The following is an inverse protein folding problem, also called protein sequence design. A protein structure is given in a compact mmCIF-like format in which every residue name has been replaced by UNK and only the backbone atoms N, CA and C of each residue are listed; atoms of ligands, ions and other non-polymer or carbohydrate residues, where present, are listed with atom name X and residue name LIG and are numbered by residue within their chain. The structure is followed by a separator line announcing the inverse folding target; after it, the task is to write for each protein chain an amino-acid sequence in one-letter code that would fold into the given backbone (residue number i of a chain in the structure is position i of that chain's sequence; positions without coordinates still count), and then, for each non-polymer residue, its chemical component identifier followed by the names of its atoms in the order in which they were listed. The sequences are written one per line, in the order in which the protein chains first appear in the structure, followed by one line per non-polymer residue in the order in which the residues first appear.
data_IF_638023971160
#
_entry.id   IF_638023971160
#
_cell.length_a   1.000
_cell.length_b   1.000
_cell.length_c   1.000
_cell.angle_alpha   90.00
_cell.angle_beta   90.00
_cell.angle_gamma   90.00
#
_symmetry.space_group_name_H-M   'P 1'
#
loop_
_entity.id
_entity.type
_entity.pdbx_description
1 polymer ?
#
# COMPACT_ATOMS: atom_id res chain seq x y z
N UNK A 1 6.88 18.19 16.75
CA UNK A 1 6.26 17.48 15.52
C UNK A 1 5.50 16.93 15.80
N UNK A 2 4.05 16.69 14.95
CA UNK A 2 2.87 15.94 14.71
C UNK A 2 3.07 14.60 15.25
N UNK A 3 2.64 13.83 16.25
CA UNK A 3 2.32 12.32 15.98
C UNK A 3 1.91 11.49 15.05
N UNK A 4 2.59 10.54 14.24
CA UNK A 4 1.90 9.56 13.13
C UNK A 4 0.76 8.98 13.43
N UNK A 5 0.33 9.30 12.48
CA UNK A 5 -1.13 8.86 12.00
C UNK A 5 -1.09 7.10 11.74
N UNK A 6 -1.94 6.15 12.58
CA UNK A 6 -1.88 5.05 12.61
C UNK A 6 -3.13 4.33 12.30
N UNK A 7 -3.29 3.52 11.12
CA UNK A 7 -4.42 3.45 10.72
C UNK A 7 -4.49 1.42 10.47
N UNK A 8 -5.52 1.14 11.06
CA UNK A 8 -5.31 -0.62 11.10
C UNK A 8 -6.16 -1.02 10.01
N UNK A 9 -6.00 -2.08 8.87
CA UNK A 9 -6.61 -2.95 7.66
C UNK A 9 -7.07 -4.16 8.04
N UNK A 10 -8.72 -4.05 7.84
CA UNK A 10 -9.17 -5.00 7.89
C UNK A 10 -9.96 -5.73 6.61
N UNK A 11 -10.32 -5.81 5.87
CA UNK A 11 -11.02 -6.75 5.22
C UNK A 11 -11.16 -7.78 4.90
N UNK A 12 -12.66 -8.34 5.12
CA UNK A 12 -13.42 -9.59 4.67
C UNK A 12 -13.29 -9.98 3.58
N UNK A 13 -12.23 -9.68 2.38
CA UNK A 13 -11.79 -10.43 1.33
C UNK A 13 -10.59 -11.12 1.59
N UNK A 14 -9.79 -11.33 2.39
CA UNK A 14 -8.72 -11.92 3.04
C UNK A 14 -8.99 -12.47 4.44
N UNK A 15 -7.91 -13.44 4.89
CA UNK A 15 -7.88 -14.51 5.78
C UNK A 15 -8.17 -13.37 7.40
N UNK A 16 -9.08 -13.24 8.22
CA UNK A 16 -8.69 -12.23 9.40
C UNK A 16 -7.79 -12.86 10.15
N UNK A 17 -7.24 -11.73 10.77
CA UNK A 17 -6.15 -12.05 11.49
C UNK A 17 -6.89 -12.02 13.10
N UNK A 18 -6.08 -12.88 14.08
CA UNK A 18 -6.52 -13.32 15.15
C UNK A 18 -4.83 -12.48 16.18
N UNK A 19 -5.25 -12.12 16.60
CA UNK A 19 -3.76 -11.24 17.16
C UNK A 19 -2.83 -10.32 16.75
N UNK A 20 -3.04 -9.88 15.33
CA UNK A 20 -2.70 -9.33 15.08
C UNK A 20 -3.15 -8.40 14.05
N UNK A 21 -2.80 -7.61 13.18
CA UNK A 21 -3.75 -6.68 12.05
C UNK A 21 -2.91 -7.28 10.91
N UNK A 22 -3.74 -7.25 9.63
CA UNK A 22 -3.92 -7.63 8.49
C UNK A 22 -2.75 -6.82 7.62
N UNK A 23 -2.78 -5.45 8.11
CA UNK A 23 -1.97 -4.42 7.83
C UNK A 23 -2.17 -3.36 8.82
N UNK A 24 -0.95 -2.37 8.83
CA UNK A 24 -0.81 -1.40 9.42
C UNK A 24 -0.18 -0.23 8.64
N UNK A 25 -1.21 1.02 7.87
CA UNK A 25 -0.95 2.41 7.87
C UNK A 25 -0.62 2.92 7.98
N UNK A 26 0.51 3.69 7.96
CA UNK A 26 1.54 4.60 8.56
C UNK A 26 1.46 5.84 7.90
N UNK A 27 0.84 7.12 8.69
CA UNK A 27 0.52 8.56 7.84
C UNK A 27 -0.14 8.67 6.60
N UNK A 28 -0.92 7.45 6.44
CA UNK A 28 -1.93 7.34 5.01
C UNK A 28 -0.48 7.00 3.84
N UNK A 29 0.54 6.78 3.92
CA UNK A 29 1.83 6.62 3.17
C UNK A 29 2.28 5.70 3.01
N UNK A 30 2.77 4.93 4.20
CA UNK A 30 3.04 3.43 4.36
C UNK A 30 2.39 2.66 4.87
N UNK A 31 2.27 1.58 3.92
CA UNK A 31 1.69 -0.24 4.20
C UNK A 31 2.32 -0.93 4.42
N UNK A 32 2.38 -1.49 6.15
CA UNK A 32 3.07 -2.82 6.25
C UNK A 32 1.68 -3.72 6.12
N UNK A 33 2.29 -4.85 5.54
CA UNK A 33 1.03 -5.57 5.56
C UNK A 33 1.65 -7.06 6.01
N UNK A 34 1.08 -8.09 6.94
CA UNK A 34 1.33 -9.20 7.52
C UNK A 34 1.74 -10.09 6.64
N UNK A 35 2.43 -11.75 6.89
CA UNK A 35 2.47 -12.25 6.50
C UNK A 35 1.39 -13.23 6.32
N UNK A 36 0.77 -13.33 4.53
CA UNK A 36 -0.10 -13.91 4.31
C UNK A 36 0.71 -14.97 3.72
N UNK A 37 -0.35 -16.67 4.12
CA UNK A 37 -0.24 -17.75 3.64
C UNK A 37 -1.48 -17.86 2.76
N UNK A 38 -1.13 -19.51 2.04
CA UNK A 38 -2.52 -19.91 1.52
C UNK A 38 -3.41 -19.92 1.52
N UNK A 39 -3.88 -19.42 2.71
CA UNK A 39 -5.32 -19.69 3.05
C UNK A 39 -6.04 -18.97 2.60
N UNK A 40 -7.77 -19.36 2.19
CA UNK A 40 -8.91 -18.60 1.68
C UNK A 40 -9.66 -18.10 2.93
N UNK A 41 -10.47 -16.66 2.63
CA UNK A 41 -10.94 -16.15 3.43
C UNK A 41 -12.02 -16.63 4.19
N UNK A 42 -12.32 -16.67 5.05
CA UNK A 42 -13.55 -17.72 6.20
C UNK A 42 -13.19 -19.20 6.35
N UNK A 43 -11.72 -19.68 5.45
CA UNK A 43 -11.17 -20.99 5.86
C UNK A 43 -10.33 -21.26 7.14
N UNK A 44 -10.05 -22.31 7.41
CA UNK A 44 -9.13 -22.46 8.42
C UNK A 44 -7.62 -23.14 7.99
N UNK A 45 -8.02 -23.67 6.52
CA UNK A 45 -6.72 -24.22 6.38
C UNK A 45 -6.67 -23.51 5.14
N UNK A 46 -4.79 -23.60 3.90
CA UNK A 46 -4.75 -23.11 3.05
C UNK A 46 -4.89 -24.16 2.21
N UNK A 47 -4.57 -23.75 0.81
CA UNK A 47 -5.25 -23.67 -0.23
C UNK A 47 -5.06 -25.82 -0.88
N UNK A 48 -5.41 -26.03 -1.46
CA UNK A 48 -4.58 -27.54 -1.70
C UNK A 48 -4.10 -27.46 -3.37
N UNK A 49 -3.08 -28.01 -3.43
CA UNK A 49 -2.22 -28.32 -4.85
C UNK A 49 -0.95 -27.25 -4.65
N UNK A 50 -0.33 -27.86 -3.29
CA UNK A 50 1.05 -27.51 -2.69
C UNK A 50 1.38 -25.63 -3.29
N UNK A 51 2.50 -25.56 -2.73
CA UNK A 51 3.53 -24.25 -2.77
C UNK A 51 2.61 -23.32 -3.87
N UNK A 52 3.10 -23.73 -5.14
CA UNK A 52 2.59 -22.90 -6.15
C UNK A 52 0.89 -22.36 -6.17
N UNK A 53 0.45 -23.04 -5.71
CA UNK A 53 -1.21 -23.12 -5.48
C UNK A 53 -1.36 -22.11 -4.14
N UNK A 54 -0.57 -22.19 -3.20
CA UNK A 54 -0.15 -21.66 -2.07
C UNK A 54 0.39 -19.86 -1.89
N UNK A 55 1.41 -19.49 -2.65
CA UNK A 55 1.74 -18.59 -3.04
C UNK A 55 1.04 -17.26 -4.02
N UNK A 56 0.03 -18.55 -5.15
CA UNK A 56 -1.29 -17.82 -5.74
C UNK A 56 -2.23 -16.95 -4.72
N UNK A 57 -2.66 -18.00 -3.89
CA UNK A 57 -3.45 -17.62 -2.40
C UNK A 57 -3.51 -16.17 -1.95
N UNK A 58 -1.72 -16.73 -1.50
CA UNK A 58 -1.03 -15.43 -0.73
C UNK A 58 -1.01 -14.11 -1.15
N UNK A 59 -0.28 -14.52 -2.28
CA UNK A 59 -0.51 -12.81 -3.31
C UNK A 59 -2.24 -12.20 -3.32
N UNK A 60 -3.01 -13.36 -3.84
CA UNK A 60 -4.32 -12.83 -3.53
C UNK A 60 -4.64 -12.00 -2.71
N UNK A 61 -4.53 -12.75 -1.31
CA UNK A 61 -4.68 -12.09 -0.19
C UNK A 61 -4.04 -10.69 0.14
N UNK A 62 -2.79 -10.40 -0.19
CA UNK A 62 -1.68 -9.32 -0.45
C UNK A 62 -2.84 -8.18 -0.91
N UNK A 63 -3.12 -8.55 -2.76
CA UNK A 63 -4.05 -7.44 -2.87
C UNK A 63 -5.11 -7.04 -2.65
N UNK A 64 -6.11 -8.03 -2.23
CA UNK A 64 -7.64 -8.05 -1.46
C UNK A 64 -6.89 -6.60 -0.19
N UNK A 65 -5.84 -6.77 0.34
CA UNK A 65 -5.45 -5.73 1.78
C UNK A 65 -4.81 -4.57 1.17
N UNK A 66 -4.01 -4.88 0.05
CA UNK A 66 -3.89 -3.51 -0.96
C UNK A 66 -4.91 -2.51 -1.50
N UNK A 67 -5.81 -3.50 -2.00
CA UNK A 67 -7.17 -2.68 -2.64
C UNK A 67 -7.72 -2.34 -1.29
N UNK A 68 -7.97 -2.65 -0.23
CA UNK A 68 -8.82 -1.95 0.87
C UNK A 68 -8.22 -0.78 1.33
N UNK A 69 -6.81 -1.04 0.99
CA UNK A 69 -6.21 0.40 1.93
C UNK A 69 -5.89 1.08 1.00
N UNK A 70 -6.29 1.17 -0.26
CA UNK A 70 -6.19 2.07 -2.06
C UNK A 70 -4.88 2.57 -2.27
N UNK A 71 -4.19 0.65 -2.52
CA UNK A 71 -3.08 0.83 -3.01
C UNK A 71 -3.06 -0.22 -3.79
N UNK A 72 -2.03 -1.14 -4.47
CA UNK A 72 -2.00 -1.89 -5.45
C UNK A 72 -0.67 -2.73 -5.82
N UNK A 73 -0.12 -3.94 -6.02
CA UNK A 73 0.87 -4.22 -6.42
C UNK A 73 1.75 -3.62 -7.26
N UNK A 74 1.49 -2.26 -8.40
CA UNK A 74 2.11 -1.25 -8.76
C UNK A 74 3.11 -0.60 -7.37
N UNK A 75 2.77 -0.38 -6.15
CA UNK A 75 3.19 0.36 -4.97
C UNK A 75 3.70 -0.48 -3.82
N UNK A 76 3.51 -1.81 -4.02
CA UNK A 76 4.58 -2.34 -3.34
C UNK A 76 6.16 -2.33 -3.52
N UNK A 77 6.81 -2.22 -2.66
CA UNK A 77 8.14 -1.78 -3.06
C UNK A 77 9.13 -2.57 -2.40
N UNK A 78 8.63 -3.53 -1.27
CA UNK A 78 9.54 -4.84 -0.72
C UNK A 78 8.50 -6.05 -0.16
N UNK A 79 9.21 -6.82 -0.58
CA UNK A 79 8.61 -8.28 -0.46
C UNK A 79 9.28 -9.14 0.58
N UNK A 80 8.90 -9.85 1.54
CA UNK A 80 9.83 -11.22 1.78
C UNK A 80 8.92 -12.23 1.48
N UNK A 81 9.89 -13.52 1.19
CA UNK A 81 9.35 -14.95 0.57
C UNK A 81 9.94 -16.43 1.15
N UNK A 82 8.91 -16.41 2.43
CA UNK A 82 9.38 -17.64 2.79
C UNK A 82 8.53 -18.90 2.29
N UNK A 83 9.91 -20.42 2.34
CA UNK A 83 8.83 -21.07 1.96
C UNK A 83 9.93 -22.27 2.64
N UNK A 84 9.12 -23.51 3.44
CA UNK A 84 9.58 -24.59 3.85
C UNK A 84 10.35 -25.71 2.79
N UNK A 85 10.46 -25.61 1.51
CA UNK A 85 11.32 -26.47 0.65
C UNK A 85 11.55 -25.48 -0.08
N UNK A 86 13.31 -25.11 -0.07
CA UNK A 86 14.27 -24.37 -1.34
C UNK A 86 13.43 -25.05 -2.95
N UNK A 87 13.09 -26.56 -3.24
CA UNK A 87 12.92 -26.94 -4.47
C UNK A 87 12.08 -26.71 -4.90
N UNK A 88 11.12 -26.13 -4.12
CA UNK A 88 9.77 -25.13 -4.45
C UNK A 88 9.93 -23.71 -4.88
N UNK A 89 11.58 -23.82 -5.30
CA UNK A 89 11.66 -22.06 -5.52
C UNK A 89 11.05 -21.54 -7.29
N UNK A 90 11.13 -22.63 -8.13
CA UNK A 90 10.73 -22.05 -9.40
C UNK A 90 9.24 -21.81 -9.59
N UNK A 91 8.65 -23.09 -8.62
CA UNK A 91 7.30 -22.62 -9.13
C UNK A 91 6.86 -21.32 -7.84
N UNK A 92 7.25 -21.19 -7.00
CA UNK A 92 6.70 -19.47 -6.38
C UNK A 92 6.90 -18.58 -6.99
N UNK A 93 8.18 -18.62 -7.80
CA UNK A 93 8.80 -17.12 -8.14
C UNK A 93 8.31 -16.84 -9.57
N UNK A 94 8.09 -18.28 -10.35
CA UNK A 94 6.88 -17.88 -11.66
C UNK A 94 5.26 -17.62 -11.02
N UNK A 95 5.07 -18.01 -10.36
CA UNK A 95 3.44 -17.70 -9.48
C UNK A 95 3.67 -16.37 -9.12
N UNK A 96 4.31 -15.33 -8.35
CA UNK A 96 5.14 -14.25 -7.55
C UNK A 96 4.99 -13.19 -9.07
N UNK A 97 5.39 -13.34 -10.33
CA UNK A 97 6.08 -12.50 -11.19
C UNK A 97 4.93 -12.36 -12.16
N UNK A 98 3.60 -12.85 -12.17
CA UNK A 98 2.33 -12.73 -12.82
C UNK A 98 1.79 -11.73 -11.74
N UNK A 99 2.06 -11.37 -10.83
CA UNK A 99 1.41 -10.53 -10.16
C UNK A 99 2.19 -9.01 -10.17
N UNK A 100 3.07 -8.39 -10.84
CA UNK A 100 4.12 -7.79 -11.18
C UNK A 100 4.63 -7.71 -12.72
N UNK A 101 4.35 -6.19 -13.31
CA UNK A 101 5.31 -5.52 -14.53
C UNK A 101 6.90 -5.46 -14.32
N UNK A 102 7.66 -5.71 -15.56
CA UNK A 102 8.72 -5.67 -15.25
C UNK A 102 9.73 -4.14 -14.55
N UNK A 103 8.77 -3.47 -14.73
CA UNK A 103 8.94 -1.66 -13.76
C UNK A 103 8.26 -1.73 -12.56
N UNK A 104 7.63 -2.48 -11.92
CA UNK A 104 6.79 -2.99 -10.65
C UNK A 104 7.58 -3.92 -9.93
N UNK A 105 8.74 -4.38 -9.76
CA UNK A 105 9.00 -5.35 -9.23
C UNK A 105 9.34 -4.95 -7.95
N UNK A 106 9.26 -5.27 -6.80
CA UNK A 106 9.60 -4.92 -5.41
C UNK A 106 11.04 -5.23 -5.07
N UNK A 107 11.74 -4.36 -4.15
CA UNK A 107 12.82 -5.36 -3.18
C UNK A 107 12.02 -6.56 -2.70
N UNK A 108 13.01 -7.35 -2.72
CA UNK A 108 12.62 -8.78 -2.52
C UNK A 108 13.91 -10.26 -1.48
N UNK A 109 13.55 -10.47 -0.66
CA UNK A 109 14.45 -11.48 0.02
C UNK A 109 13.33 -13.13 0.01
N UNK A 110 14.11 -13.72 -0.13
CA UNK A 110 13.59 -14.95 -0.69
C UNK A 110 14.27 -16.50 0.36
N UNK A 111 13.97 -17.05 1.19
CA UNK A 111 14.47 -18.16 1.80
C UNK A 111 13.81 -19.50 2.67
N UNK A 112 14.37 -19.86 3.20
CA UNK A 112 13.75 -21.13 3.54
C UNK A 112 14.09 -21.26 4.95
N UNK A 113 12.37 -21.56 5.78
CA UNK A 113 12.53 -21.55 7.29
C UNK A 113 12.39 -23.23 7.02
N UNK A 114 12.24 -23.58 8.81
CA UNK A 114 11.97 -24.60 9.19
C UNK A 114 10.37 -25.29 9.36
N UNK A 115 9.59 -23.97 9.92
CA UNK A 115 8.14 -24.20 9.65
C UNK A 115 7.11 -23.18 9.22
N UNK A 116 6.09 -23.02 8.90
CA UNK A 116 4.96 -22.09 9.06
C UNK A 116 4.00 -22.45 9.57
N UNK A 117 3.11 -21.52 10.07
CA UNK A 117 1.95 -21.46 10.29
C UNK A 117 0.89 -22.43 9.74
N UNK A 118 0.21 -23.03 10.50
CA UNK A 118 -0.97 -24.64 10.02
C UNK A 118 -0.31 -24.61 8.65
N UNK A 119 1.06 -25.55 8.64
CA UNK A 119 1.06 -26.24 7.87
C UNK A 119 1.78 -25.38 6.72
N UNK A 120 1.80 -24.18 6.39
CA UNK A 120 1.67 -23.94 5.25
C UNK A 120 2.92 -23.97 4.65
N UNK A 121 3.00 -24.08 2.84
CA UNK A 121 4.40 -24.31 2.50
C UNK A 121 4.83 -22.81 2.32
N UNK A 122 4.36 -21.61 2.25
CA UNK A 122 4.63 -20.54 1.56
C UNK A 122 3.86 -19.70 2.53
N UNK A 123 4.78 -18.16 2.91
CA UNK A 123 3.99 -17.18 3.48
C UNK A 123 4.60 -16.06 2.81
N UNK A 124 4.19 -14.78 2.65
CA UNK A 124 5.17 -13.90 2.14
C UNK A 124 4.12 -12.75 2.81
N UNK A 125 4.99 -11.68 2.79
CA UNK A 125 4.79 -10.33 3.44
C UNK A 125 5.08 -8.91 2.62
N UNK A 126 5.01 -8.15 2.88
CA UNK A 126 4.70 -7.24 1.94
C UNK A 126 4.68 -5.49 2.39
N UNK A 127 5.90 -4.67 2.05
CA UNK A 127 5.65 -3.52 2.06
C UNK A 127 5.23 -2.56 1.16
N UNK A 128 4.21 -2.06 1.13
CA UNK A 128 3.83 -0.82 0.12
C UNK A 128 3.56 0.70 0.40
N UNK A 129 3.55 1.59 -0.74
CA UNK A 129 2.95 3.13 -0.77
C UNK A 129 1.47 3.01 -0.89
N UNK A 130 0.85 3.54 -0.44
CA UNK A 130 -0.61 4.29 -0.59
C UNK A 130 -0.25 5.44 -1.42
N UNK A 131 -1.19 5.50 -2.29
CA UNK A 131 -1.03 6.41 -3.52
C UNK A 131 -2.12 7.84 -2.57
N UNK A 132 -1.69 8.42 -1.84
CA UNK A 132 -1.50 9.82 -1.19
C UNK A 132 -0.93 10.77 -0.87
N UNK A 133 -1.34 11.74 -1.88
CA UNK A 133 -0.18 12.76 -1.93
C UNK A 133 1.44 12.55 -1.94
N UNK A 134 2.01 12.50 -2.95
CA UNK A 134 3.42 12.97 -3.05
C UNK A 134 3.78 14.21 -2.74
N UNK A 135 4.19 14.90 -2.41
CA UNK A 135 4.46 16.16 -2.15
C UNK A 135 6.63 15.56 -3.35
N UNK A 136 5.94 15.97 -4.91
CA UNK A 136 7.60 15.84 -5.25
C UNK A 136 8.29 17.09 -5.15
N UNK A 137 9.49 17.36 -4.84
CA UNK A 137 10.66 17.88 -4.93
C UNK A 137 10.81 18.07 -6.22
N UNK A 138 10.69 18.99 -7.10
CA UNK A 138 11.02 19.01 -8.33
C UNK A 138 12.30 20.20 -8.30
N UNK A 139 13.75 19.44 -8.46
CA UNK A 139 14.97 20.54 -8.56
C UNK A 139 14.85 21.31 -9.64
N UNK A 140 15.25 22.21 -9.86
CA UNK A 140 15.32 23.77 -10.98
C UNK A 140 17.01 23.58 -10.80
N UNK A 141 17.23 23.84 -11.77
CA UNK A 141 18.68 23.80 -12.12
C UNK A 141 19.36 25.01 -11.23
N UNK A 142 18.64 25.62 -10.61
CA UNK A 142 19.15 27.08 -10.12
C UNK A 142 18.48 27.14 -8.69
N UNK A 143 18.50 25.82 -8.36
CA UNK A 143 18.57 25.67 -6.55
C UNK A 143 17.02 26.42 -6.03
N UNK A 144 16.12 27.04 -6.63
CA UNK A 144 14.54 27.37 -6.16
C UNK A 144 13.59 25.83 -6.27
N UNK A 145 13.03 26.05 -5.19
CA UNK A 145 12.24 24.68 -4.81
C UNK A 145 10.51 25.46 -5.22
N UNK A 146 10.19 24.67 -5.60
CA UNK A 146 8.80 24.75 -5.89
C UNK A 146 7.73 22.95 -5.34
N UNK A 147 7.37 23.47 -4.54
CA UNK A 147 6.28 22.33 -3.66
C UNK A 147 5.39 22.29 -4.59
N UNK A 148 5.42 21.14 -5.81
CA UNK A 148 4.00 20.84 -6.54
C UNK A 148 3.28 19.65 -5.35
N UNK A 149 2.11 20.02 -4.82
CA UNK A 149 1.34 18.76 -4.61
C UNK A 149 0.51 18.19 -5.57
N UNK A 150 0.51 17.08 -5.69
CA UNK A 150 0.01 16.16 -7.17
C UNK A 150 -1.26 15.50 -6.36
N UNK A 151 -2.33 16.27 -5.92
CA UNK A 151 -3.66 15.50 -5.69
C UNK A 151 -4.76 14.64 -6.80
N UNK A 152 -3.94 13.32 -7.05
CA UNK A 152 -4.57 12.45 -7.30
C UNK A 152 -6.18 11.74 -6.64
N UNK A 153 -7.16 12.75 -7.45
CA UNK A 153 -8.34 12.26 -6.67
C UNK A 153 -8.61 10.92 -7.30
N UNK A 154 -9.15 9.83 -6.18
CA UNK A 154 -9.68 9.04 -6.55
C UNK A 154 -11.15 9.56 -7.09
N UNK A 155 -11.41 9.25 -8.34
CA UNK A 155 -13.11 9.50 -8.90
C UNK A 155 -13.85 8.31 -7.91
N UNK A 156 -14.62 8.52 -7.06
CA UNK A 156 -15.68 7.88 -6.59
C UNK A 156 -16.84 8.61 -7.02
N UNK A 157 -17.63 8.60 -7.75
CA UNK A 157 -18.62 9.44 -8.73
C UNK A 157 -19.74 8.84 -7.76
N UNK A 158 -20.11 10.26 -7.34
CA UNK A 158 -21.33 10.75 -6.24
C UNK A 158 -21.65 11.64 -7.32
N UNK A 159 -23.22 11.74 -7.59
CA UNK A 159 -23.97 12.72 -8.12
C UNK A 159 -24.13 13.94 -8.00
N UNK A 160 -23.60 14.54 -8.90
CA UNK A 160 -23.26 16.26 -8.71
C UNK A 160 -24.86 16.79 -8.44
N UNK A 161 -24.86 17.41 -7.06
CA UNK A 161 -25.72 18.03 -7.29
C UNK A 161 -25.61 18.73 -6.05
N UNK A 162 -24.73 19.12 -5.43
CA UNK A 162 -23.78 19.75 -4.13
C UNK A 162 -22.34 21.08 -3.88
N UNK A 163 -22.17 21.03 -5.35
CA UNK A 163 -21.19 21.12 -5.60
C UNK A 163 -20.75 22.94 -5.23
N UNK A 164 -22.07 23.96 -5.23
CA UNK A 164 -21.78 25.09 -4.90
C UNK A 164 -21.82 25.85 -3.74
N UNK A 165 -22.05 24.95 -2.65
CA UNK A 165 -21.89 25.54 -1.13
C UNK A 165 -20.68 25.40 -0.25
N UNK A 166 -19.66 24.81 -0.96
CA UNK A 166 -18.41 24.33 0.14
C UNK A 166 -17.46 25.42 -0.44
N UNK A 167 -17.22 26.43 -1.56
CA UNK A 167 -16.58 26.98 -2.21
C UNK A 167 -16.66 28.40 -1.53
N UNK A 168 -17.58 28.70 -1.25
CA UNK A 168 -17.98 30.56 -0.13
C UNK A 168 -17.36 30.62 0.94
N UNK A 169 -16.78 29.32 1.51
CA UNK A 169 -16.27 29.06 3.08
C UNK A 169 -14.67 29.63 3.13
N UNK A 170 -13.96 29.31 1.52
CA UNK A 170 -12.34 29.69 2.48
C UNK A 170 -11.73 30.90 1.71
N UNK A 171 -12.45 31.63 0.79
CA UNK A 171 -12.21 32.76 0.05
C UNK A 171 -12.64 34.30 1.13
N UNK A 172 -13.05 34.05 2.45
CA UNK A 172 -13.02 35.18 3.36
C UNK A 172 -12.14 35.35 3.74
N UNK A 173 -11.24 34.71 3.68
CA UNK A 173 -9.70 34.49 5.13
C UNK A 173 -8.42 35.07 3.87
N UNK A 174 -8.60 35.28 2.76
CA UNK A 174 -7.46 36.29 2.01
C UNK A 174 -7.34 37.50 2.10
N UNK A 175 -8.30 38.47 2.43
CA UNK A 175 -8.15 39.72 2.38
C UNK A 175 -7.53 40.59 3.48
N UNK A 176 -7.10 40.36 4.11
CA UNK A 176 -6.58 40.73 5.51
C UNK A 176 -4.78 40.41 5.77
N UNK A 177 -3.79 40.51 4.51
CA UNK A 177 -2.59 40.69 4.58
C UNK A 177 -1.92 41.46 3.38
N UNK A 178 -1.39 42.66 3.05
CA UNK A 178 -0.88 43.20 2.04
C UNK A 178 -1.35 44.33 1.34
N UNK A 179 -1.00 45.53 2.55
CA UNK A 179 -0.66 46.74 2.10
C UNK A 179 1.06 46.78 2.22
N UNK A 180 2.16 46.43 0.91
CA UNK A 180 3.27 47.46 1.19
C UNK A 180 3.43 49.06 1.23
N UNK A 181 4.12 49.30 2.07
CA UNK A 181 4.31 50.70 2.12
C UNK A 181 5.50 51.00 1.19
N UNK A 182 5.61 52.41 0.56
CA UNK A 182 6.93 52.79 -0.47
C UNK A 182 8.15 52.61 0.62
N UNK A 183 8.90 52.79 -0.10
CA UNK A 183 10.81 52.72 0.33
C UNK A 183 11.20 53.99 0.40
N UNK A 184 11.80 54.60 1.46
CA UNK A 184 12.44 55.96 1.67
C UNK A 184 13.67 55.76 2.07
N UNK A 185 15.16 55.53 1.16
CA UNK A 185 16.41 56.59 1.00
C UNK A 185 17.17 56.10 -0.09
#
# INVERSE_FOLDING_TARGET
MAAPSIRLIATSKAPAATGYSQAVLVNNQTLYVSGQTGMISGKTDVVPGGARAEAKQAMTNIGEILTYAGSSFKHVINCNIMVTNMNDFQDVNETFKNFFTADTYPARSFFQVVKLPKNALVMIDAVAVVAGHYRTRSYTAWGQYTENVTKTVLHKRISMNNFEAVERKFDVLRHCSGQLLPDKR
#
